data_IF_995818377306
#
_entry.id   IF_995818377306
#
_cell.length_a   1.000
_cell.length_b   1.000
_cell.length_c   1.000
_cell.angle_alpha   90.00
_cell.angle_beta   90.00
_cell.angle_gamma   90.00
#
_symmetry.space_group_name_H-M   'P 1'
#
loop_
_entity.id
_entity.type
_entity.pdbx_description
1 polymer ?
#
# COMPACT_ATOMS: atom_id res chain seq x y z
N UNK A 1 -81.47 17.14 3.75
CA UNK A 1 -82.36 15.84 4.32
C UNK A 1 -80.99 14.94 5.32
N UNK A 2 -80.92 14.46 6.19
CA UNK A 2 -80.32 13.26 6.94
C UNK A 2 -78.82 13.23 6.43
N UNK A 3 -77.85 12.98 7.51
CA UNK A 3 -76.61 12.55 7.92
C UNK A 3 -77.18 11.17 7.71
N UNK A 4 -75.61 10.25 8.05
CA UNK A 4 -75.03 8.95 8.21
C UNK A 4 -73.67 8.46 7.83
N UNK A 5 -73.05 8.59 8.64
CA UNK A 5 -71.74 7.69 8.64
C UNK A 5 -72.52 6.27 9.98
N UNK A 6 -71.45 5.12 10.15
CA UNK A 6 -71.04 4.22 9.55
C UNK A 6 -71.31 3.05 10.37
N UNK A 7 -70.79 1.66 10.15
CA UNK A 7 -69.45 1.48 11.37
C UNK A 7 -68.21 0.65 10.80
N UNK A 8 -67.49 0.60 11.70
CA UNK A 8 -66.22 -0.19 11.79
C UNK A 8 -66.96 -1.84 12.50
N UNK A 9 -66.30 -2.53 12.31
CA UNK A 9 -65.96 -4.12 13.13
C UNK A 9 -64.83 -4.42 13.76
N UNK A 10 -64.53 -4.70 14.89
CA UNK A 10 -63.27 -5.30 15.24
C UNK A 10 -64.13 -6.77 15.87
N UNK A 11 -62.73 -7.72 15.99
CA UNK A 11 -62.99 -8.81 17.20
C UNK A 11 -61.78 -10.11 15.85
N UNK A 12 -60.59 -10.93 16.64
CA UNK A 12 -60.52 -11.31 17.72
C UNK A 12 -60.91 -12.76 18.07
N UNK A 13 -60.00 -13.45 18.80
CA UNK A 13 -59.54 -14.94 18.83
C UNK A 13 -59.15 -16.14 18.11
N UNK A 14 -59.03 -17.41 18.42
CA UNK A 14 -57.76 -17.69 19.11
C UNK A 14 -57.18 -18.48 18.68
N UNK A 15 -55.98 -18.90 19.43
CA UNK A 15 -55.27 -20.35 19.68
C UNK A 15 -55.60 -22.24 18.63
N UNK A 16 -54.14 -22.24 18.32
CA UNK A 16 -54.14 -23.87 18.42
C UNK A 16 -52.73 -23.85 18.80
N UNK A 17 -52.06 -24.66 19.79
CA UNK A 17 -50.39 -25.39 19.95
C UNK A 17 -50.79 -26.71 19.43
N UNK A 18 -49.26 -26.93 18.62
CA UNK A 18 -49.03 -28.23 18.96
C UNK A 18 -47.31 -28.75 18.83
N UNK A 19 -47.22 -28.98 20.15
CA UNK A 19 -45.53 -29.00 20.07
C UNK A 19 -44.65 -30.01 19.22
N UNK A 20 -43.48 -29.80 19.00
CA UNK A 20 -42.78 -31.13 18.77
C UNK A 20 -41.50 -31.04 19.38
N UNK A 21 -40.86 -31.91 19.34
CA UNK A 21 -39.56 -32.37 20.37
C UNK A 21 -38.37 -32.64 19.32
N UNK A 22 -37.29 -31.93 20.13
CA UNK A 22 -35.74 -31.95 19.99
C UNK A 22 -35.27 -33.16 19.38
N UNK A 23 -34.00 -32.92 19.57
CA UNK A 23 -32.40 -32.05 19.91
C UNK A 23 -31.73 -31.79 18.64
N UNK A 24 -31.00 -30.75 18.98
CA UNK A 24 -29.35 -30.04 18.63
C UNK A 24 -28.38 -30.90 19.58
N UNK A 25 -27.08 -31.20 18.76
CA UNK A 25 -25.81 -31.44 19.81
C UNK A 25 -25.42 -29.81 19.81
N UNK A 26 -24.53 -30.09 21.30
CA UNK A 26 -23.32 -29.82 21.95
C UNK A 26 -22.48 -28.53 21.72
N UNK A 27 -22.26 -27.72 22.60
CA UNK A 27 -21.33 -26.74 22.95
C UNK A 27 -20.87 -26.88 24.24
N UNK A 28 -19.95 -27.34 24.80
CA UNK A 28 -19.81 -27.83 26.20
C UNK A 28 -19.10 -26.30 27.10
N UNK A 29 -19.09 -26.29 28.48
CA UNK A 29 -18.08 -25.33 28.96
C UNK A 29 -17.33 -25.88 30.17
N UNK A 30 -16.05 -25.53 30.22
CA UNK A 30 -15.40 -25.06 31.07
C UNK A 30 -14.86 -25.91 32.12
N UNK A 31 -13.43 -26.31 32.49
CA UNK A 31 -13.06 -26.65 34.19
C UNK A 31 -12.41 -28.21 34.27
N UNK A 32 -11.09 -28.10 34.58
CA UNK A 32 -10.65 -28.86 36.08
C UNK A 32 -9.42 -29.30 35.83
N UNK A 33 -8.65 -28.91 37.08
CA UNK A 33 -7.31 -29.17 37.15
C UNK A 33 -7.22 -30.93 37.64
N UNK A 34 -6.07 -31.24 37.82
CA UNK A 34 -5.59 -31.76 38.97
C UNK A 34 -3.67 -31.14 38.95
N UNK A 35 -3.64 -31.42 39.79
CA UNK A 35 -1.85 -31.68 40.20
C UNK A 35 -1.32 -32.92 40.92
N UNK A 36 0.19 -32.79 40.82
CA UNK A 36 1.11 -33.09 41.98
C UNK A 36 2.63 -33.78 41.51
N UNK A 37 3.48 -32.68 42.43
CA UNK A 37 4.67 -33.51 43.12
C UNK A 37 5.39 -34.83 42.47
N UNK A 38 6.83 -34.99 42.31
CA UNK A 38 7.98 -34.44 42.96
C UNK A 38 9.25 -35.31 42.27
N UNK A 39 10.41 -34.21 42.39
CA UNK A 39 11.36 -34.87 42.76
C UNK A 39 12.38 -34.27 41.80
N UNK A 40 13.85 -33.65 42.57
CA UNK A 40 15.05 -32.98 42.21
C UNK A 40 16.23 -34.42 42.69
N UNK A 41 17.13 -34.68 43.14
CA UNK A 41 18.56 -34.32 41.92
C UNK A 41 19.45 -34.98 41.39
N UNK A 42 20.87 -34.67 41.37
CA UNK A 42 22.26 -33.75 41.43
C UNK A 42 22.74 -33.83 40.52
N UNK A 43 23.33 -32.00 40.89
CA UNK A 43 24.24 -31.40 40.39
C UNK A 43 25.68 -32.14 40.58
N UNK A 44 26.50 -32.09 39.77
CA UNK A 44 27.72 -32.19 39.59
C UNK A 44 28.83 -30.94 39.04
N UNK A 45 29.72 -30.29 39.91
CA UNK A 45 30.62 -29.52 39.78
C UNK A 45 32.10 -30.14 39.28
N UNK A 46 32.80 -29.50 38.89
CA UNK A 46 34.05 -29.04 39.53
C UNK A 46 35.03 -28.05 39.45
N UNK A 47 35.07 -27.72 41.09
CA UNK A 47 35.72 -26.86 40.93
C UNK A 47 37.77 -27.15 40.51
N UNK A 48 38.36 -26.00 40.23
CA UNK A 48 39.89 -25.89 40.45
C UNK A 48 40.30 -25.34 38.78
N UNK A 49 41.16 -25.06 38.17
CA UNK A 49 41.97 -24.19 38.78
C UNK A 49 42.71 -22.94 37.81
N UNK A 50 42.72 -21.56 38.54
CA UNK A 50 43.54 -20.84 37.67
C UNK A 50 45.01 -20.97 37.54
N UNK A 51 45.24 -20.33 36.10
CA UNK A 51 46.62 -19.79 35.89
C UNK A 51 46.61 -18.42 34.66
N UNK A 52 47.45 -17.67 34.65
CA UNK A 52 47.06 -16.49 34.05
C UNK A 52 48.00 -17.03 32.58
N UNK A 53 47.39 -16.12 31.58
CA UNK A 53 48.51 -15.85 30.67
C UNK A 53 47.93 -14.85 30.09
N UNK A 54 48.65 -13.57 29.05
CA UNK A 54 47.78 -12.52 28.94
C UNK A 54 47.97 -12.91 27.12
N UNK A 55 47.44 -12.31 26.36
CA UNK A 55 47.31 -11.79 25.00
C UNK A 55 46.22 -11.18 24.69
N UNK A 56 46.93 -9.67 24.44
CA UNK A 56 45.82 -8.49 23.78
C UNK A 56 45.09 -9.52 22.41
N UNK A 57 43.68 -9.07 22.70
CA UNK A 57 42.99 -9.10 21.23
C UNK A 57 42.55 -7.59 21.25
N UNK A 58 43.23 -7.23 19.73
CA UNK A 58 42.74 -6.03 19.56
C UNK A 58 41.00 -5.82 19.25
N UNK A 59 40.46 -4.71 19.49
CA UNK A 59 39.01 -4.61 19.13
C UNK A 59 39.23 -4.26 17.78
N UNK A 60 38.87 -5.22 16.94
CA UNK A 60 38.83 -4.48 15.63
C UNK A 60 37.37 -4.03 15.65
N UNK A 61 37.26 -2.57 15.24
CA UNK A 61 35.85 -1.76 15.19
C UNK A 61 35.83 -2.53 13.58
N UNK A 62 34.59 -3.21 13.95
CA UNK A 62 33.83 -3.21 12.88
C UNK A 62 33.21 -2.57 12.76
N UNK A 63 33.03 -2.00 11.17
CA UNK A 63 32.93 -0.72 10.62
C UNK A 63 31.18 -1.55 10.31
N UNK A 64 30.17 -0.55 10.58
CA UNK A 64 29.27 -1.03 10.22
C UNK A 64 29.27 -0.82 8.54
N UNK A 65 28.84 -1.69 7.90
CA UNK A 65 28.75 -2.08 6.36
C UNK A 65 27.68 -1.00 5.86
N UNK A 66 28.27 -0.16 5.16
CA UNK A 66 27.12 0.77 4.47
C UNK A 66 26.29 -0.36 4.25
N UNK A 67 24.88 0.32 3.94
CA UNK A 67 23.90 -0.76 2.89
C UNK A 67 24.62 -0.67 1.37
N UNK A 68 24.27 -1.58 0.73
CA UNK A 68 24.97 -1.99 -0.62
C UNK A 68 24.28 -1.08 -1.67
N UNK A 69 24.67 -0.02 -1.94
CA UNK A 69 24.13 1.01 -3.04
C UNK A 69 23.18 0.21 -3.86
N UNK A 70 21.70 0.24 -4.15
CA UNK A 70 21.27 -0.14 -5.22
C UNK A 70 21.60 0.68 -6.25
N UNK A 71 22.18 0.03 -7.31
CA UNK A 71 22.77 0.55 -8.38
C UNK A 71 22.33 0.96 -9.69
N UNK A 72 21.41 2.26 -9.50
CA UNK A 72 20.64 2.26 -10.92
C UNK A 72 21.79 2.69 -11.92
N UNK A 73 21.85 2.02 -12.35
CA UNK A 73 22.72 2.27 -13.96
C UNK A 73 22.03 3.69 -14.48
N UNK A 74 22.58 4.43 -14.09
CA UNK A 74 22.81 5.51 -14.86
C UNK A 74 23.81 7.18 -14.14
N UNK A 75 25.12 7.00 -14.54
CA UNK A 75 26.29 8.33 -14.38
C UNK A 75 26.20 8.84 -12.85
N UNK A 76 27.76 9.11 -11.99
CA UNK A 76 28.84 9.89 -11.75
C UNK A 76 27.89 10.72 -10.48
N UNK A 77 28.29 10.09 -9.12
CA UNK A 77 27.93 10.86 -8.66
C UNK A 77 28.40 12.32 -8.66
N UNK A 78 27.35 14.06 -8.29
CA UNK A 78 27.25 14.71 -7.77
C UNK A 78 26.19 15.59 -8.21
N UNK A 79 25.14 15.83 -7.23
CA UNK A 79 23.91 16.45 -7.26
C UNK A 79 22.73 15.75 -8.17
N UNK A 80 23.31 15.40 -9.59
CA UNK A 80 22.73 14.74 -10.44
C UNK A 80 22.31 12.77 -9.83
N UNK A 81 22.91 13.00 -8.72
CA UNK A 81 22.67 11.46 -8.28
C UNK A 81 21.28 11.29 -6.99
N UNK A 82 21.21 12.36 -6.76
CA UNK A 82 19.68 12.54 -5.88
C UNK A 82 18.72 12.51 -6.31
N UNK A 83 18.69 12.66 -7.79
CA UNK A 83 17.00 12.83 -8.35
C UNK A 83 16.94 11.96 -10.02
N UNK A 84 16.33 11.13 -10.01
CA UNK A 84 16.10 10.25 -11.40
C UNK A 84 15.53 11.59 -12.55
N UNK A 85 15.57 11.27 -13.76
CA UNK A 85 14.92 12.10 -14.48
C UNK A 85 13.87 11.10 -15.35
N UNK A 86 12.55 11.38 -15.48
CA UNK A 86 11.67 10.98 -16.73
C UNK A 86 12.03 11.36 -18.07
N UNK A 87 12.34 10.46 -18.66
CA UNK A 87 13.44 10.88 -19.92
C UNK A 87 12.55 11.76 -20.73
N UNK A 88 11.11 11.43 -20.95
CA UNK A 88 10.07 12.23 -21.95
C UNK A 88 9.63 13.36 -21.46
N UNK A 89 9.67 13.98 -19.87
CA UNK A 89 9.21 14.85 -19.53
C UNK A 89 10.09 15.66 -19.21
N UNK A 90 11.36 15.21 -18.67
CA UNK A 90 12.37 15.92 -17.79
C UNK A 90 12.02 16.42 -16.61
N UNK A 91 10.56 15.82 -15.94
CA UNK A 91 10.98 15.63 -14.28
C UNK A 91 11.69 15.09 -13.61
N UNK A 92 11.84 15.68 -12.47
CA UNK A 92 12.75 14.73 -11.70
C UNK A 92 12.23 14.91 -10.54
N UNK A 93 12.15 13.10 -9.88
CA UNK A 93 11.91 13.08 -8.73
C UNK A 93 12.98 12.39 -7.90
N UNK A 94 12.98 12.83 -6.63
CA UNK A 94 13.63 12.07 -5.47
C UNK A 94 14.11 10.79 -5.53
N UNK A 95 15.61 10.04 -5.65
CA UNK A 95 15.49 8.97 -5.62
C UNK A 95 14.80 8.29 -4.01
N UNK A 96 14.77 8.75 -2.87
CA UNK A 96 14.64 8.93 -1.67
C UNK A 96 12.91 9.88 -1.75
N UNK A 97 11.90 9.35 -0.73
CA UNK A 97 10.62 9.71 -0.28
C UNK A 97 9.95 9.77 0.96
N UNK A 98 10.61 10.67 1.70
CA UNK A 98 9.29 10.45 2.94
C UNK A 98 8.21 11.04 2.59
N UNK A 99 7.24 10.01 3.16
CA UNK A 99 5.58 10.41 3.34
C UNK A 99 4.53 10.43 4.40
N UNK A 100 3.61 11.01 4.86
CA UNK A 100 2.84 11.26 5.94
C UNK A 100 2.60 9.90 6.25
N UNK A 101 2.66 9.61 7.38
CA UNK A 101 1.94 8.02 7.94
C UNK A 101 3.07 7.40 8.03
N UNK A 102 4.34 7.34 7.13
CA UNK A 102 5.05 6.88 7.32
C UNK A 102 7.09 7.07 7.60
N UNK A 103 7.55 6.30 8.58
CA UNK A 103 8.54 7.00 9.15
C UNK A 103 9.97 6.31 8.01
N UNK A 104 10.44 5.54 7.94
CA UNK A 104 11.31 5.31 6.73
C UNK A 104 10.49 5.64 5.72
N UNK A 105 11.87 5.83 5.19
CA UNK A 105 11.80 6.42 3.01
C UNK A 105 11.19 5.75 2.17
N UNK A 106 10.71 5.58 1.38
CA UNK A 106 10.63 4.99 0.09
C UNK A 106 11.90 5.25 -0.72
N UNK A 107 11.93 4.51 -1.57
CA UNK A 107 12.80 4.55 -3.22
C UNK A 107 12.11 4.12 -3.82
N UNK A 108 12.54 4.84 -4.48
CA UNK A 108 12.08 5.11 -6.44
C UNK A 108 12.51 3.49 -6.96
N UNK A 109 11.75 2.85 -7.61
CA UNK A 109 11.25 2.24 -8.78
C UNK A 109 11.90 2.15 -10.13
N UNK A 110 10.89 3.24 -10.67
CA UNK A 110 10.31 3.30 -11.64
C UNK A 110 9.56 4.51 -12.11
N UNK A 111 10.08 5.19 -13.65
CA UNK A 111 9.13 6.11 -13.86
C UNK A 111 8.55 6.13 -15.40
N UNK A 112 7.09 7.48 -15.57
CA UNK A 112 6.76 6.84 -16.77
C UNK A 112 6.38 8.13 -17.34
N UNK A 113 5.44 8.20 -17.90
CA UNK A 113 4.64 9.06 -18.17
C UNK A 113 3.26 9.02 -18.91
N UNK A 114 2.59 9.94 -18.95
CA UNK A 114 1.40 9.21 -19.75
C UNK A 114 1.12 10.66 -20.59
N UNK A 115 0.87 10.56 -22.16
CA UNK A 115 0.24 10.76 -22.99
C UNK A 115 -1.40 10.42 -23.40
N UNK A 116 -1.83 11.51 -24.01
CA UNK A 116 -3.13 11.32 -24.83
C UNK A 116 -3.05 12.09 -25.74
N UNK A 117 -3.48 11.63 -27.07
CA UNK A 117 -3.04 11.96 -28.35
C UNK A 117 -1.91 13.02 -28.66
N UNK A 118 -0.68 12.10 -28.38
CA UNK A 118 0.86 12.84 -28.40
C UNK A 118 0.71 14.35 -27.58
N UNK A 119 0.03 14.55 -26.82
CA UNK A 119 0.13 15.47 -25.82
C UNK A 119 0.17 15.00 -24.18
N UNK A 120 1.71 15.11 -23.41
CA UNK A 120 2.34 14.81 -22.41
C UNK A 120 1.07 15.13 -21.24
N UNK A 121 0.95 14.23 -20.68
CA UNK A 121 -0.64 15.07 -19.39
C UNK A 121 0.27 15.10 -18.01
N UNK A 122 1.12 14.10 -17.21
CA UNK A 122 1.83 14.06 -16.28
C UNK A 122 3.29 13.15 -16.53
N UNK A 123 4.23 13.24 -15.49
CA UNK A 123 5.28 12.20 -15.46
C UNK A 123 4.70 11.55 -14.17
N UNK A 124 4.96 10.08 -13.73
CA UNK A 124 4.96 9.43 -13.00
C UNK A 124 6.37 9.11 -12.03
N UNK A 125 6.49 8.32 -10.99
CA UNK A 125 7.27 7.74 -10.35
C UNK A 125 6.39 6.63 -9.27
N UNK A 126 7.13 5.58 -9.02
CA UNK A 126 7.21 4.03 -8.15
C UNK A 126 7.52 4.18 -7.40
N UNK A 127 7.11 4.26 -6.13
CA UNK A 127 7.87 4.18 -4.79
C UNK A 127 7.66 2.89 -3.46
N UNK A 128 8.64 2.61 -3.29
CA UNK A 128 8.57 1.38 -2.39
C UNK A 128 9.32 1.49 -1.15
N UNK A 129 8.84 0.73 0.44
CA UNK A 129 9.57 0.79 1.39
C UNK A 129 10.92 0.33 1.40
N UNK A 130 11.97 1.59 1.45
CA UNK A 130 13.76 0.57 1.13
C UNK A 130 14.27 -0.75 2.38
N UNK A 131 13.06 -1.14 2.28
CA UNK A 131 13.15 -2.40 3.22
C UNK A 131 13.96 -3.60 2.11
N UNK A 132 12.97 -2.95 0.39
CA UNK A 132 13.80 -3.82 -0.70
C UNK A 132 15.15 -3.85 -1.00
N UNK A 133 15.95 -2.70 -0.31
CA UNK A 133 17.27 -2.65 -0.94
C UNK A 133 18.09 -3.34 0.58
N UNK A 134 17.49 -3.44 1.59
CA UNK A 134 18.48 -3.44 3.12
C UNK A 134 18.46 -4.86 3.16
N UNK A 135 17.18 -5.78 2.86
CA UNK A 135 17.53 -6.88 2.88
C UNK A 135 16.40 -7.47 1.92
N UNK A 136 16.68 -7.85 0.94
CA UNK A 136 15.78 -8.02 -0.26
C UNK A 136 15.16 -9.46 -0.27
N UNK A 137 15.99 -10.64 0.46
CA UNK A 137 15.00 -11.66 0.90
C UNK A 137 13.97 -11.59 1.66
N UNK A 138 13.78 -10.98 3.10
CA UNK A 138 13.11 -10.71 3.81
C UNK A 138 11.82 -9.94 3.05
N UNK A 139 12.57 -9.05 2.14
CA UNK A 139 11.36 -8.15 1.38
C UNK A 139 10.68 -9.31 0.71
N UNK A 140 11.10 -10.00 -0.27
CA UNK A 140 10.39 -11.17 -1.01
C UNK A 140 9.49 -12.09 -0.48
N UNK A 141 9.66 -12.44 1.02
CA UNK A 141 8.85 -13.16 1.84
C UNK A 141 7.85 -12.37 1.87
N UNK A 142 7.91 -10.89 2.13
CA UNK A 142 7.02 -10.15 2.89
C UNK A 142 6.24 -9.66 1.64
N UNK A 143 6.57 -9.82 0.67
CA UNK A 143 5.60 -9.91 -0.35
C UNK A 143 5.11 -11.22 -1.01
N UNK A 144 5.69 -12.05 -0.61
CA UNK A 144 5.24 -13.52 -1.03
C UNK A 144 5.50 -14.15 -2.53
N UNK A 145 6.75 -13.39 -2.54
CA UNK A 145 7.48 -13.77 -4.27
C UNK A 145 8.91 -14.51 -4.29
N UNK A 146 8.43 -15.42 -4.91
CA UNK A 146 9.32 -16.67 -4.98
C UNK A 146 10.63 -16.04 -6.14
N UNK A 147 10.25 -15.36 -7.35
CA UNK A 147 10.47 -15.08 -8.05
C UNK A 147 9.65 -14.10 -8.84
N UNK A 148 10.36 -12.86 -9.84
CA UNK A 148 9.14 -11.65 -10.04
C UNK A 148 9.04 -12.30 -11.35
N UNK A 149 7.86 -12.16 -11.80
CA UNK A 149 7.07 -11.94 -13.09
C UNK A 149 5.94 -10.56 -13.17
N UNK A 150 6.33 -9.82 -14.46
CA UNK A 150 5.36 -8.82 -14.08
C UNK A 150 4.19 -9.34 -14.52
N UNK A 151 3.57 -10.06 -14.88
CA UNK A 151 1.97 -10.57 -14.38
C UNK A 151 1.38 -10.95 -13.63
N UNK A 152 2.10 -11.00 -12.69
CA UNK A 152 1.23 -11.41 -11.20
C UNK A 152 2.02 -10.81 -10.20
N UNK A 153 3.07 -10.02 -10.27
CA UNK A 153 4.23 -9.79 -9.06
C UNK A 153 3.31 -8.70 -9.13
N UNK A 154 3.06 -7.35 -8.88
CA UNK A 154 2.41 -6.26 -9.07
C UNK A 154 1.04 -6.65 -8.39
N UNK A 155 0.53 -7.16 -8.59
CA UNK A 155 -0.85 -7.79 -7.19
C UNK A 155 -0.41 -8.50 -6.26
N UNK A 156 0.80 -9.31 -6.07
CA UNK A 156 1.01 -9.50 -4.92
C UNK A 156 2.18 -8.47 -4.10
N UNK A 157 2.88 -7.44 -4.69
CA UNK A 157 2.93 -5.97 -4.01
C UNK A 157 2.37 -5.56 -3.89
N UNK A 158 0.91 -5.13 -4.60
CA UNK A 158 -0.04 -4.87 -3.81
C UNK A 158 -0.61 -4.88 -2.80
N UNK A 159 -1.07 -6.59 -2.59
CA UNK A 159 -1.62 -7.33 -1.56
C UNK A 159 -0.61 -7.23 -0.01
N UNK A 160 0.65 -7.31 -0.26
CA UNK A 160 1.90 -7.15 0.31
C UNK A 160 1.38 -5.81 1.21
N UNK A 161 1.85 -6.06 2.71
CA UNK A 161 2.05 -5.28 3.90
C UNK A 161 3.17 -4.44 3.65
N UNK A 162 3.72 -3.89 2.19
CA UNK A 162 4.69 -2.61 2.31
C UNK A 162 3.96 -1.63 1.78
N UNK A 163 4.76 -0.53 2.32
CA UNK A 163 3.63 0.64 2.07
C UNK A 163 4.86 0.83 0.80
N UNK A 164 3.85 1.58 0.01
CA UNK A 164 4.25 2.10 -1.80
C UNK A 164 3.50 3.51 -1.83
N UNK A 165 4.33 4.03 -2.55
CA UNK A 165 3.76 5.53 -3.36
C UNK A 165 3.76 5.80 -4.55
N UNK A 166 2.23 6.30 -5.40
CA UNK A 166 2.84 6.55 -6.54
C UNK A 166 2.53 7.97 -6.86
N UNK A 167 3.67 9.03 -7.29
CA UNK A 167 3.87 10.15 -7.17
C UNK A 167 3.44 10.54 -8.95
N UNK A 168 2.27 11.21 -9.11
CA UNK A 168 2.03 11.80 -10.26
C UNK A 168 2.37 13.30 -10.41
N UNK A 169 3.79 13.79 -11.45
CA UNK A 169 3.64 15.24 -11.63
C UNK A 169 2.83 15.53 -12.35
N UNK A 170 2.34 16.60 -12.88
CA UNK A 170 1.55 17.78 -14.11
C UNK A 170 2.66 18.43 -14.62
N UNK A 171 2.47 17.97 -16.18
CA UNK A 171 3.52 18.14 -16.87
C UNK A 171 2.94 19.83 -17.52
N UNK A 172 1.71 19.92 -17.46
CA UNK A 172 0.75 20.66 -18.15
C UNK A 172 -0.59 21.22 -16.73
N UNK A 173 -1.18 22.00 -16.86
CA UNK A 173 -2.69 22.60 -16.42
C UNK A 173 -3.11 21.84 -17.07
N UNK A 174 -4.20 21.18 -15.54
CA UNK A 174 -5.03 20.03 -15.99
C UNK A 174 -6.44 20.69 -14.81
N UNK A 175 -7.80 20.86 -15.27
CA UNK A 175 -9.03 21.06 -14.96
C UNK A 175 -8.69 20.39 -13.41
N UNK A 176 -9.05 20.17 -11.96
CA UNK A 176 -9.30 19.19 -11.30
C UNK A 176 -10.85 18.13 -11.53
N UNK A 177 -11.55 18.59 -12.33
CA UNK A 177 -12.68 18.14 -12.70
C UNK A 177 -12.26 17.28 -14.19
N UNK A 178 -11.42 17.94 -15.05
CA UNK A 178 -10.38 16.74 -16.45
C UNK A 178 -10.01 15.23 -15.20
N UNK A 179 -9.09 15.99 -14.44
CA UNK A 179 -8.46 14.93 -13.63
C UNK A 179 -9.37 13.88 -12.99
N UNK A 180 -10.40 14.33 -12.26
CA UNK A 180 -11.51 13.01 -11.67
C UNK A 180 -12.05 12.55 -12.69
N UNK A 181 -12.37 13.22 -14.00
CA UNK A 181 -12.78 11.96 -15.00
C UNK A 181 -12.16 11.31 -15.29
N UNK A 182 -11.14 11.68 -15.57
CA UNK A 182 -10.31 10.51 -15.77
C UNK A 182 -10.00 9.50 -14.91
N UNK A 183 -9.62 9.82 -13.80
CA UNK A 183 -9.72 8.73 -12.99
C UNK A 183 -11.31 7.91 -12.96
N UNK A 184 -12.07 8.53 -12.65
CA UNK A 184 -13.29 7.70 -12.24
C UNK A 184 -13.50 6.58 -13.99
N UNK A 185 -13.09 6.74 -14.73
CA UNK A 185 -12.78 5.85 -16.69
C UNK A 185 -11.68 5.15 -16.16
N UNK A 186 -10.71 4.79 -15.11
CA UNK A 186 -9.89 4.21 -14.76
C UNK A 186 -10.58 3.03 -13.70
N UNK A 187 -11.16 3.57 -12.82
CA UNK A 187 -12.01 2.43 -11.60
C UNK A 187 -13.16 2.09 -11.88
N UNK A 188 -13.88 2.55 -13.61
CA UNK A 188 -15.12 1.96 -13.68
C UNK A 188 -14.61 0.90 -14.18
N UNK A 189 -13.31 0.86 -14.99
CA UNK A 189 -12.96 -0.81 -15.53
C UNK A 189 -12.79 -1.65 -14.99
N UNK A 190 -12.24 -1.50 -13.30
CA UNK A 190 -12.73 -2.55 -12.45
C UNK A 190 -13.80 -3.08 -11.30
N UNK A 191 -14.57 -1.56 -11.33
CA UNK A 191 -15.80 -1.82 -10.47
C UNK A 191 -16.93 -1.41 -11.43
N UNK A 192 -17.70 -1.48 -11.87
CA UNK A 192 -18.64 -1.92 -12.62
C UNK A 192 -19.89 -1.51 -11.79
N UNK A 193 -20.08 -2.02 -10.43
CA UNK A 193 -21.10 -1.62 -9.25
C UNK A 193 -20.58 -1.40 -8.07
N UNK A 194 -20.79 -0.43 -7.69
CA UNK A 194 -20.00 0.38 -6.57
C UNK A 194 -21.28 -0.36 -5.08
N UNK A 195 -20.22 0.05 -3.91
CA UNK A 195 -21.17 -0.33 -2.62
C UNK A 195 -21.16 1.32 -2.03
N UNK A 196 -22.39 1.27 -1.43
CA UNK A 196 -22.15 2.93 -0.66
C UNK A 196 -21.04 3.15 -0.26
N UNK A 197 -20.14 2.13 0.84
CA UNK A 197 -18.74 2.60 1.53
C UNK A 197 -17.94 3.10 0.05
N UNK A 198 -17.77 2.28 -0.60
CA UNK A 198 -16.83 2.81 -2.01
C UNK A 198 -17.14 4.11 -2.52
N UNK A 199 -18.48 4.49 -3.00
CA UNK A 199 -19.07 5.72 -3.51
C UNK A 199 -18.75 7.22 -2.49
N UNK A 200 -18.68 6.51 -0.99
CA UNK A 200 -18.59 7.56 -0.19
C UNK A 200 -16.82 7.99 -0.06
N UNK A 201 -16.71 6.65 0.18
CA UNK A 201 -14.37 7.04 -0.39
C UNK A 201 -14.05 7.71 -1.40
N UNK A 202 -14.49 7.15 -2.76
CA UNK A 202 -14.42 7.61 -4.07
C UNK A 202 -15.53 9.31 -3.99
N UNK A 203 -16.66 9.81 -3.35
CA UNK A 203 -16.56 10.92 -3.27
C UNK A 203 -15.78 11.59 -2.61
N UNK A 204 -15.35 11.29 -1.33
CA UNK A 204 -14.29 12.14 -0.60
C UNK A 204 -12.94 12.54 -1.28
N UNK A 205 -12.31 10.97 -2.13
CA UNK A 205 -11.20 11.23 -3.18
C UNK A 205 -11.59 12.05 -4.20
N UNK A 206 -12.51 12.58 -4.86
CA UNK A 206 -13.13 13.47 -6.36
C UNK A 206 -13.14 14.74 -5.44
N UNK A 207 -13.70 14.89 -4.31
CA UNK A 207 -13.59 16.16 -3.65
C UNK A 207 -12.57 16.87 -3.48
N UNK A 208 -11.10 16.31 -2.87
CA UNK A 208 -10.10 16.81 -2.62
C UNK A 208 -9.32 17.47 -3.83
N UNK A 209 -9.93 17.23 -5.28
CA UNK A 209 -9.68 17.57 -6.48
C UNK A 209 -10.64 18.67 -7.64
N UNK A 210 -12.00 18.62 -7.03
CA UNK A 210 -12.73 19.41 -7.47
C UNK A 210 -12.76 20.95 -6.72
N UNK A 211 -12.91 21.33 -7.82
CA UNK A 211 -12.50 23.17 -7.65
C UNK A 211 -10.67 23.59 -7.34
N UNK A 212 -10.17 22.84 -7.27
CA UNK A 212 -8.54 22.92 -7.34
C UNK A 212 -7.96 23.13 -9.05
N UNK A 213 -7.50 24.17 -9.26
CA UNK A 213 -6.87 23.93 -10.92
C UNK A 213 -5.75 23.81 -10.22
N UNK A 214 -5.21 22.37 -11.40
CA UNK A 214 -3.81 21.59 -10.86
C UNK A 214 -3.06 22.15 -12.14
N UNK A 215 -2.17 23.04 -11.33
CA UNK A 215 -0.95 23.20 -11.95
C UNK A 215 0.04 22.75 -12.82
N UNK A 216 0.52 22.96 -13.67
CA UNK A 216 1.82 22.48 -14.31
C UNK A 216 2.74 21.95 -13.27
N UNK A 217 3.64 21.37 -12.62
CA UNK A 217 4.36 21.36 -11.54
C UNK A 217 3.64 20.40 -10.42
N UNK A 218 2.10 20.69 -10.11
CA UNK A 218 1.72 19.81 -9.08
C UNK A 218 2.33 18.42 -9.02
N UNK A 219 2.02 18.10 -8.29
CA UNK A 219 2.46 16.33 -7.61
C UNK A 219 1.33 16.24 -6.89
N UNK A 220 1.00 15.13 -7.13
CA UNK A 220 -0.29 13.78 -6.51
C UNK A 220 0.39 12.81 -6.14
N UNK A 221 0.49 12.70 -4.75
CA UNK A 221 1.01 11.44 -4.41
C UNK A 221 -0.41 10.45 -3.79
N UNK A 222 -0.16 9.22 -4.41
CA UNK A 222 -0.96 8.31 -4.01
C UNK A 222 -0.14 7.18 -2.79
N UNK A 223 -0.60 7.19 -1.83
CA UNK A 223 0.51 6.20 -1.15
C UNK A 223 -0.41 5.46 -0.16
N UNK A 224 0.31 3.96 -0.51
CA UNK A 224 -0.68 3.21 0.12
C UNK A 224 -0.05 2.65 1.62
N UNK A 225 -0.59 2.88 2.70
CA UNK A 225 -0.16 2.26 3.66
C UNK A 225 -0.48 0.59 3.75
N UNK A 226 -1.21 0.63 3.43
CA UNK A 226 -2.14 -1.02 3.73
C UNK A 226 -2.90 -1.21 2.38
N UNK A 227 -3.19 -2.04 2.08
CA UNK A 227 -4.36 -2.66 0.86
C UNK A 227 -6.00 -1.90 0.70
N UNK A 228 -5.62 -1.81 1.97
CA UNK A 228 -7.08 -1.18 2.33
C UNK A 228 -7.39 0.57 3.07
N UNK A 229 -5.87 1.09 3.20
CA UNK A 229 -6.18 2.16 3.36
C UNK A 229 -4.74 2.73 2.48
N UNK A 230 -5.12 4.23 1.94
CA UNK A 230 -4.59 4.90 0.97
C UNK A 230 -4.58 6.55 1.55
N UNK A 231 -3.50 7.22 1.44
CA UNK A 231 -3.50 8.36 1.49
C UNK A 231 -3.12 9.24 0.47
N UNK A 232 -3.86 10.24 0.57
CA UNK A 232 -3.86 11.36 -0.83
C UNK A 232 -3.05 12.89 -1.18
N UNK A 233 -2.26 12.76 -1.01
CA UNK A 233 -1.49 14.16 -1.02
C UNK A 233 -1.23 15.14 -2.50
N UNK A 234 -1.78 16.31 -2.15
CA UNK A 234 -1.32 17.65 -3.60
C UNK A 234 -0.65 18.31 -2.62
N UNK A 235 0.48 18.75 -3.73
CA UNK A 235 1.34 20.00 -3.12
C UNK A 235 2.63 20.28 -4.92
N UNK A 236 2.72 21.57 -4.98
CA UNK A 236 2.92 22.14 -5.77
C UNK A 236 4.58 22.22 -6.09
N UNK A 237 5.26 22.00 -5.28
CA UNK A 237 6.68 22.73 -4.57
C UNK A 237 7.47 21.99 -3.74
N UNK A 238 6.62 21.64 -2.58
CA UNK A 238 7.29 20.76 -1.30
C UNK A 238 6.86 19.33 -1.10
N UNK A 239 8.08 18.64 -1.05
CA UNK A 239 7.12 17.07 -0.44
C UNK A 239 5.85 16.34 0.13
N UNK A 240 5.13 15.29 -0.32
CA UNK A 240 3.67 15.11 0.49
C UNK A 240 4.16 15.67 2.75
N UNK A 241 3.66 16.52 2.78
CA UNK A 241 3.89 17.11 4.47
C UNK A 241 2.69 16.78 4.61
N UNK A 242 1.59 17.09 4.07
CA UNK A 242 -0.01 17.02 4.72
C UNK A 242 -0.82 15.77 4.21
N UNK A 243 -1.81 15.48 4.82
CA UNK A 243 -2.71 14.31 4.16
C UNK A 243 -4.03 15.04 3.89
N UNK A 244 -4.50 15.13 2.28
CA UNK A 244 -5.70 15.93 2.11
C UNK A 244 -6.78 15.34 1.92
N UNK A 245 -6.46 13.55 1.66
CA UNK A 245 -7.91 12.27 2.30
C UNK A 245 -6.93 11.16 2.26
N UNK A 246 -8.10 10.46 2.88
CA UNK A 246 -7.83 8.65 3.62
C UNK A 246 -9.34 8.59 2.79
N UNK A 247 -8.38 7.04 1.87
CA UNK A 247 -9.53 6.26 1.34
C UNK A 247 -9.15 5.22 2.08
N UNK A 248 -10.79 4.39 2.57
CA UNK A 248 -10.19 3.44 3.35
C UNK A 248 -11.35 2.27 2.65
N UNK A 249 -11.02 1.70 1.08
CA UNK A 249 -11.43 1.04 0.37
C UNK A 249 -10.13 0.21 0.25
N UNK A 250 -10.26 -1.25 -0.10
CA UNK A 250 -9.50 -1.93 -0.67
C UNK A 250 -9.79 -2.06 -2.20
N UNK A 251 -11.00 -2.20 -2.56
CA UNK A 251 -11.45 -2.43 -4.00
C UNK A 251 -11.44 -0.85 -4.45
N UNK A 252 -11.08 0.05 -4.14
CA UNK A 252 -11.03 1.63 -4.63
C UNK A 252 -9.35 1.24 -4.84
N UNK A 253 -8.73 1.23 -3.85
CA UNK A 253 -7.41 1.03 -3.94
C UNK A 253 -6.26 0.30 -4.80
N UNK A 254 -7.39 -1.09 -5.15
CA UNK A 254 -6.69 -1.64 -5.92
C UNK A 254 -7.09 -1.27 -7.71
N UNK A 255 -8.12 -0.86 -7.45
CA UNK A 255 -8.72 -0.53 -8.61
C UNK A 255 -7.78 1.09 -9.40
N UNK A 256 -7.20 1.82 -8.69
CA UNK A 256 -6.42 2.49 -8.69
C UNK A 256 -5.49 2.04 -9.06
N UNK A 257 -4.33 1.66 -8.28
CA UNK A 257 -3.28 0.63 -8.84
C UNK A 257 -3.05 -0.03 -9.76
N UNK A 258 -4.22 -1.23 -10.40
CA UNK A 258 -4.00 -1.83 -10.99
C UNK A 258 -4.51 -0.96 -12.44
N UNK A 259 -4.43 0.40 -12.35
CA UNK A 259 -4.53 1.45 -13.54
C UNK A 259 -3.52 1.63 -13.79
N UNK A 260 -2.68 1.51 -13.00
CA UNK A 260 -0.90 2.02 -13.26
C UNK A 260 -0.62 0.58 -13.35
N UNK A 261 -0.45 -0.46 -12.71
CA UNK A 261 0.19 -2.05 -13.05
C UNK A 261 -0.49 -2.90 -13.41
N UNK A 262 -1.81 -2.81 -13.46
CA UNK A 262 -2.66 -4.16 -14.18
C UNK A 262 -2.63 -4.02 -16.23
N UNK A 263 -3.18 -5.30 -16.41
CA UNK A 263 -2.92 -5.79 -17.60
C UNK A 263 -2.92 -4.15 -18.91
N UNK A 264 -3.66 -3.21 -18.71
CA UNK A 264 -4.36 -2.12 -19.50
C UNK A 264 -3.83 -0.98 -18.86
N UNK A 265 -2.49 -0.91 -18.47
CA UNK A 265 -1.74 0.47 -17.66
C UNK A 265 -2.03 2.13 -17.93
N UNK A 266 -2.72 3.07 -17.76
CA UNK A 266 -2.56 4.19 -18.44
C UNK A 266 -0.78 5.14 -18.38
N UNK A 267 -0.08 4.28 -18.08
CA UNK A 267 1.49 4.22 -18.17
C UNK A 267 2.29 3.54 -18.72
N UNK A 268 1.96 2.89 -19.64
CA UNK A 268 2.98 1.40 -20.09
C UNK A 268 4.94 1.95 -19.43
N UNK A 269 5.11 3.11 -19.99
CA UNK A 269 6.25 2.98 -19.58
C UNK A 269 6.75 3.04 -18.36
N UNK A 270 5.76 3.77 -17.53
CA UNK A 270 6.06 3.55 -16.02
C UNK A 270 5.98 1.85 -15.28
N UNK A 271 4.56 1.04 -16.05
CA UNK A 271 4.90 -0.41 -15.51
C UNK A 271 6.23 -1.13 -15.99
N UNK A 272 6.83 -0.83 -17.09
CA UNK A 272 8.08 -1.39 -17.78
C UNK A 272 9.26 -1.24 -17.47
N UNK A 273 9.25 -0.16 -16.40
CA UNK A 273 10.38 0.48 -16.01
C UNK A 273 10.59 0.30 -14.55
N UNK A 274 9.29 -0.17 -14.26
CA UNK A 274 9.55 -0.56 -12.60
C UNK A 274 9.45 -1.99 -12.52
N UNK A 275 9.19 -2.48 -13.57
CA UNK A 275 9.42 -3.91 -13.64
C UNK A 275 10.61 -4.80 -14.11
N UNK A 276 10.99 -4.04 -15.02
CA UNK A 276 12.84 -4.15 -15.29
C UNK A 276 13.63 -4.04 -14.00
N UNK A 277 13.30 -3.13 -13.28
CA UNK A 277 14.38 -2.30 -11.97
C UNK A 277 14.01 -3.74 -11.12
N UNK A 278 12.32 -4.29 -10.61
CA UNK A 278 12.39 -5.17 -9.98
C UNK A 278 12.59 -6.61 -9.87
N UNK A 279 12.91 -6.89 -11.55
CA UNK A 279 13.55 -7.96 -11.75
C UNK A 279 15.54 -7.81 -11.56
N UNK A 280 15.66 -6.66 -11.74
CA UNK A 280 16.87 -6.84 -11.72
C UNK A 280 17.25 -6.94 -10.24
N UNK A 281 16.68 -6.17 -8.89
CA UNK A 281 16.81 -6.30 -7.77
C UNK A 281 16.29 -7.96 -7.18
N UNK A 282 15.67 -8.51 -7.82
CA UNK A 282 14.69 -9.40 -6.82
C UNK A 282 15.62 -10.51 -7.65
N UNK A 283 16.28 -10.81 -8.78
CA UNK A 283 17.26 -11.65 -9.09
C UNK A 283 18.57 -11.78 -8.71
N UNK A 284 19.21 -10.98 -8.25
CA UNK A 284 20.31 -11.08 -7.42
C UNK A 284 20.47 -11.03 -6.10
#
# INVERSE_FOLDING_TARGET
>A
MVVRSPPSKRCAGAAMMVASVVPSPLAGPALARPGRTRLLPPCDLPAGSSLQSASGCRIARGGARRPQHISFAAGGGAEGDAFVVEGATNVKFSRELTVPGHKEPLIILGTGYRDKFFVKVYAAAFYVDISIGLDTEQWRKKVGLETFDASSGFDSIFKAPVVKSLNITLVRDVDGKTFVKALDGVIARRIQKRTDEEESSLSAFRNSFLGRNLKKGTTIYLTWLEPSRMLVSVSTDQGPSQVDVEVKSATVNYALYDGFFGSSPVSPTLRSSTAQLLEAILTN
#
